data_IF_123896041749
#
_entry.id   IF_123896041749
#
_cell.length_a   1.000
_cell.length_b   1.000
_cell.length_c   1.000
_cell.angle_alpha   90.00
_cell.angle_beta   90.00
_cell.angle_gamma   90.00
#
_symmetry.space_group_name_H-M   'P 1'
#
loop_
_entity.id
_entity.type
_entity.pdbx_description
1 polymer ?
#
# COMPACT_ATOMS: atom_id res chain seq x y z
N UNK A 1 11.42 -16.72 29.72
CA UNK A 1 11.25 -16.80 28.20
C UNK A 1 10.45 -17.70 27.70
N UNK A 2 10.77 -19.20 28.07
CA UNK A 2 9.78 -19.88 28.07
C UNK A 2 8.25 -20.17 27.53
N UNK A 3 7.47 -18.87 28.00
CA UNK A 3 6.29 -18.29 27.78
C UNK A 3 5.73 -17.51 26.28
N UNK A 4 6.95 -17.33 25.84
CA UNK A 4 6.98 -16.26 24.33
C UNK A 4 6.70 -17.35 23.29
N UNK A 5 5.94 -17.18 22.54
CA UNK A 5 5.41 -18.31 21.14
C UNK A 5 5.71 -17.52 20.00
N UNK A 6 6.27 -16.37 20.03
CA UNK A 6 6.02 -15.43 18.95
C UNK A 6 6.85 -14.37 19.25
N UNK A 7 8.41 -14.10 18.40
CA UNK A 7 9.05 -12.64 18.47
C UNK A 7 8.56 -12.38 17.37
N UNK A 8 8.42 -11.08 17.27
CA UNK A 8 8.25 -10.12 16.14
C UNK A 8 9.22 -8.85 16.17
N UNK A 9 10.20 -8.83 15.18
CA UNK A 9 10.74 -7.55 14.83
C UNK A 9 10.45 -6.73 14.45
N UNK A 10 10.33 -5.62 14.32
CA UNK A 10 9.80 -4.02 13.62
C UNK A 10 11.02 -3.47 13.37
N UNK A 11 11.82 -3.52 12.13
CA UNK A 11 12.93 -2.73 12.11
C UNK A 11 12.53 -1.85 10.67
N UNK A 12 13.21 -1.03 10.66
CA UNK A 12 13.29 0.21 9.73
C UNK A 12 13.56 -0.48 8.31
N UNK A 13 13.72 -1.51 8.19
CA UNK A 13 14.14 -1.66 6.54
C UNK A 13 13.29 -1.41 5.47
N UNK A 14 13.31 -0.81 4.54
CA UNK A 14 12.52 -0.57 3.36
C UNK A 14 11.40 -2.19 3.10
N UNK A 15 9.91 -1.78 3.14
CA UNK A 15 9.32 -2.87 2.90
C UNK A 15 9.28 -3.33 1.46
N UNK A 16 10.07 -2.64 0.26
CA UNK A 16 10.34 -2.99 -0.70
C UNK A 16 11.27 -2.44 -1.50
N UNK A 17 12.41 -2.87 -2.46
CA UNK A 17 13.36 -2.34 -3.17
C UNK A 17 12.90 -1.71 -4.52
N UNK A 18 11.75 -2.08 -5.14
CA UNK A 18 11.54 -1.48 -6.22
C UNK A 18 9.92 -0.24 -6.07
N UNK A 19 9.69 0.47 -7.01
CA UNK A 19 8.51 0.89 -7.15
C UNK A 19 7.47 0.26 -7.16
N UNK A 20 7.62 -1.18 -7.73
CA UNK A 20 6.04 -2.02 -7.45
C UNK A 20 5.45 -2.31 -6.44
N UNK A 21 6.55 -2.08 -5.48
CA UNK A 21 5.87 -2.15 -4.10
C UNK A 21 5.42 -0.89 -3.25
N UNK A 22 4.59 -1.22 -2.57
CA UNK A 22 3.82 0.21 -1.63
C UNK A 22 2.90 -0.50 -0.36
N UNK A 23 2.31 0.49 0.13
CA UNK A 23 1.51 0.63 0.87
C UNK A 23 0.50 -0.21 1.25
N UNK A 24 -0.10 -0.45 -0.08
CA UNK A 24 -1.53 -0.99 -0.22
C UNK A 24 -1.72 -2.24 -0.62
N UNK A 25 -0.17 -2.53 -1.71
CA UNK A 25 0.20 -4.06 -1.56
C UNK A 25 0.89 -4.91 -0.53
N UNK A 26 1.56 -4.36 0.32
CA UNK A 26 2.14 -4.46 1.82
C UNK A 26 1.54 -4.99 2.80
N UNK A 27 0.24 -4.01 3.38
CA UNK A 27 -0.38 -4.58 3.92
C UNK A 27 -1.75 -4.77 3.40
N UNK A 28 -1.74 -5.94 2.14
CA UNK A 28 -2.76 -6.92 1.61
C UNK A 28 -4.44 -6.28 1.35
N UNK A 29 -4.42 -4.53 2.01
CA UNK A 29 -5.75 -4.24 1.70
C UNK A 29 -6.19 -4.02 0.01
N UNK A 30 -5.18 -4.05 -0.48
CA UNK A 30 -5.05 -3.69 -2.49
C UNK A 30 -5.80 -4.98 -2.81
N UNK A 31 -5.74 -6.54 -1.99
CA UNK A 31 -6.87 -7.45 -2.57
C UNK A 31 -8.53 -7.18 -2.46
N UNK A 32 -8.63 -6.75 -1.25
CA UNK A 32 -10.03 -6.51 -1.15
C UNK A 32 -10.17 -5.33 -2.37
N UNK A 33 -9.73 -4.54 -2.34
CA UNK A 33 -10.05 -2.97 -3.30
C UNK A 33 -10.09 -3.89 -4.78
N UNK A 34 -9.42 -4.84 -5.10
CA UNK A 34 -9.38 -5.75 -6.43
C UNK A 34 -11.02 -6.07 -6.86
N UNK A 35 -11.21 -7.12 -5.56
CA UNK A 35 -12.45 -7.66 -5.56
C UNK A 35 -13.35 -6.95 -5.64
N UNK A 36 -13.59 -5.36 -4.74
CA UNK A 36 -14.81 -4.66 -5.12
C UNK A 36 -14.82 -3.72 -6.88
N UNK A 37 -13.79 -3.73 -7.57
CA UNK A 37 -13.68 -3.16 -9.15
C UNK A 37 -13.80 -4.69 -9.39
N UNK A 38 -13.85 -5.69 -9.57
CA UNK A 38 -13.94 -7.06 -9.93
C UNK A 38 -15.56 -7.47 -9.92
N UNK A 39 -16.34 -7.02 -8.55
CA UNK A 39 -17.51 -7.10 -8.46
C UNK A 39 -18.37 -5.88 -9.36
N UNK A 40 -17.93 -4.57 -9.59
CA UNK A 40 -18.65 -3.38 -10.44
C UNK A 40 -19.43 -4.63 -11.48
N UNK A 41 -20.42 -3.88 -12.11
CA UNK A 41 -21.28 -3.88 -13.13
C UNK A 41 -20.42 -3.91 -14.48
N UNK A 42 -19.96 -2.89 -14.49
CA UNK A 42 -18.82 -2.85 -15.92
C UNK A 42 -17.76 -4.11 -15.96
N UNK A 43 -17.07 -4.18 -14.72
CA UNK A 43 -16.10 -5.14 -15.09
C UNK A 43 -16.91 -6.48 -15.03
N UNK A 44 -17.95 -7.03 -14.57
CA UNK A 44 -18.59 -8.54 -15.07
C UNK A 44 -19.59 -8.48 -16.19
N UNK A 45 -19.39 -7.35 -16.67
CA UNK A 45 -19.97 -7.40 -18.26
C UNK A 45 -18.67 -8.30 -19.18
N UNK A 46 -17.25 -6.94 -18.66
CA UNK A 46 -16.44 -7.39 -19.50
C UNK A 46 -15.70 -8.42 -19.19
N UNK A 47 -15.99 -9.31 -18.13
CA UNK A 47 -15.79 -10.65 -17.72
C UNK A 47 -14.00 -10.12 -17.09
N UNK A 48 -14.40 -9.43 -16.04
CA UNK A 48 -12.77 -8.74 -15.73
C UNK A 48 -12.97 -9.29 -14.17
N UNK A 49 -11.87 -9.94 -13.91
CA UNK A 49 -11.72 -10.50 -12.43
C UNK A 49 -10.55 -9.62 -11.41
N UNK A 50 -10.75 -10.40 -10.36
CA UNK A 50 -9.81 -8.91 -9.22
C UNK A 50 -7.95 -9.30 -9.53
N UNK A 51 -7.68 -10.12 -10.75
CA UNK A 51 -6.80 -10.09 -11.75
C UNK A 51 -6.41 -9.13 -12.53
N UNK A 52 -7.85 -8.67 -13.36
CA UNK A 52 -7.40 -7.25 -14.23
C UNK A 52 -6.81 -6.19 -13.75
N UNK A 53 -7.14 -6.12 -12.05
CA UNK A 53 -7.03 -5.07 -11.59
C UNK A 53 -5.81 -5.14 -10.39
N UNK A 54 -4.76 -6.32 -11.01
CA UNK A 54 -3.53 -6.41 -10.38
C UNK A 54 -2.88 -5.79 -11.32
N UNK A 55 -1.53 -4.66 -10.75
CA UNK A 55 -0.81 -4.27 -11.73
C UNK A 55 0.22 -5.30 -11.60
N UNK A 56 0.37 -6.56 -10.81
CA UNK A 56 1.71 -7.69 -10.96
C UNK A 56 1.33 -8.26 -11.43
N UNK A 57 0.03 -8.56 -12.77
CA UNK A 57 -0.54 -9.71 -13.45
C UNK A 57 -0.56 -9.00 -14.62
N UNK A 58 0.04 -9.71 -15.63
CA UNK A 58 -0.46 -9.47 -17.09
C UNK A 58 -1.94 -9.51 -17.35
N UNK A 59 -2.78 -8.82 -17.04
CA UNK A 59 -4.12 -8.61 -17.45
C UNK A 59 -4.57 -7.34 -17.74
N UNK A 60 -4.38 -6.58 -17.00
CA UNK A 60 -4.74 -5.27 -16.81
C UNK A 60 -3.86 -3.92 -16.81
N UNK A 61 -2.44 -4.94 -16.45
CA UNK A 61 -0.96 -3.77 -15.82
C UNK A 61 -0.47 -3.50 -17.26
N UNK A 62 0.21 -2.02 -17.61
CA UNK A 62 0.66 -1.26 -18.43
C UNK A 62 1.59 -2.21 -19.05
N UNK A 63 1.82 -2.34 -20.15
CA UNK A 63 2.90 -3.52 -20.67
C UNK A 63 4.17 -2.76 -20.61
N UNK A 64 4.49 -1.24 -21.04
CA UNK A 64 5.34 -0.91 -21.33
C UNK A 64 6.49 -0.69 -19.69
N UNK A 65 5.64 -0.72 -18.56
CA UNK A 65 6.47 -0.30 -17.51
C UNK A 65 6.10 -1.61 -17.04
N UNK A 66 5.60 -2.84 -17.10
CA UNK A 66 4.94 -4.17 -16.29
C UNK A 66 4.04 -3.67 -14.82
N UNK A 67 3.12 -2.55 -15.39
CA UNK A 67 2.98 -2.45 -13.65
C UNK A 67 3.43 -1.50 -12.87
N UNK A 68 5.19 -1.43 -12.90
CA UNK A 68 5.26 -0.45 -11.82
C UNK A 68 5.10 0.48 -11.85
N UNK A 69 4.68 1.73 -13.16
CA UNK A 69 3.76 2.80 -12.89
C UNK A 69 5.32 3.96 -13.69
N UNK A 70 6.48 3.22 -13.37
CA UNK A 70 8.08 3.71 -13.51
C UNK A 70 8.73 3.13 -14.41
N UNK A 71 9.55 3.87 -15.42
CA UNK A 71 10.78 3.07 -15.72
C UNK A 71 12.52 3.54 -15.47
N UNK A 72 12.89 2.47 -15.31
CA UNK A 72 14.36 2.85 -14.31
C UNK A 72 15.11 3.47 -15.55
N UNK A 73 15.75 4.25 -15.61
CA UNK A 73 16.91 5.68 -16.28
C UNK A 73 17.65 5.31 -16.35
N UNK A 74 19.16 4.77 -16.89
CA UNK A 74 19.91 4.86 -16.45
C UNK A 74 20.98 6.17 -16.98
N UNK A 75 21.63 6.11 -16.01
CA UNK A 75 22.27 7.79 -16.53
C UNK A 75 23.93 7.29 -16.44
N UNK A 76 24.55 7.92 -17.40
CA UNK A 76 26.15 7.23 -17.16
C UNK A 76 27.21 7.74 -16.03
N UNK A 77 27.17 8.42 -15.30
CA UNK A 77 27.90 8.54 -14.38
C UNK A 77 26.79 8.75 -12.82
N UNK A 78 25.94 9.04 -13.21
CA UNK A 78 24.79 8.94 -11.70
C UNK A 78 23.80 7.68 -11.23
N UNK A 79 23.69 7.41 -10.21
CA UNK A 79 22.40 6.68 -9.84
C UNK A 79 21.48 6.38 -10.79
N UNK A 80 20.91 5.46 -11.46
CA UNK A 80 19.51 5.49 -12.58
C UNK A 80 18.56 5.97 -11.36
N UNK A 81 17.64 6.84 -12.19
CA UNK A 81 16.39 7.61 -11.62
C UNK A 81 15.44 6.84 -12.01
N UNK A 82 14.31 6.75 -11.12
CA UNK A 82 13.06 6.71 -11.96
C UNK A 82 12.25 7.66 -12.65
N UNK A 83 11.69 7.44 -13.99
CA UNK A 83 10.72 8.42 -14.12
C UNK A 83 9.44 7.84 -14.51
N UNK A 84 8.53 8.56 -14.58
CA UNK A 84 6.66 8.05 -14.81
C UNK A 84 6.53 7.38 -16.01
N UNK A 85 6.30 6.49 -16.08
CA UNK A 85 5.94 5.30 -17.58
C UNK A 85 5.04 6.21 -18.40
N UNK A 86 6.22 6.59 -19.92
CA UNK A 86 5.65 7.29 -20.95
C UNK A 86 4.35 7.12 -21.50
N UNK A 87 3.90 5.98 -21.11
CA UNK A 87 2.39 5.43 -21.64
C UNK A 87 1.55 5.42 -20.72
N UNK A 88 1.77 4.73 -19.84
CA UNK A 88 0.44 5.03 -18.25
C UNK A 88 0.81 6.60 -17.73
N UNK A 89 1.98 7.11 -17.84
CA UNK A 89 2.28 8.33 -16.76
C UNK A 89 1.79 8.26 -15.12
N UNK A 90 2.08 6.69 -14.66
CA UNK A 90 2.20 6.55 -13.27
C UNK A 90 0.88 5.95 -12.97
N UNK A 91 -0.12 5.47 -14.34
CA UNK A 91 -1.31 4.75 -13.55
C UNK A 91 -1.41 3.33 -13.35
N UNK A 92 0.02 3.08 -14.04
CA UNK A 92 0.12 1.26 -13.78
C UNK A 92 -0.47 0.61 -14.52
N UNK A 93 -1.99 1.21 -14.73
CA UNK A 93 -2.94 0.09 -15.61
C UNK A 93 -2.98 0.37 -17.52
N UNK A 94 -3.34 -0.36 -17.92
CA UNK A 94 -4.08 -0.20 -19.59
C UNK A 94 -4.99 0.70 -18.96
N UNK A 95 -5.48 1.91 -20.63
CA UNK A 95 -6.78 2.38 -20.34
C UNK A 95 -8.34 1.38 -20.53
N UNK A 96 -7.92 0.35 -21.09
CA UNK A 96 -9.45 -0.55 -20.87
C UNK A 96 -9.70 -1.04 -19.31
N UNK A 97 -8.41 -0.85 -18.33
CA UNK A 97 -8.85 -1.51 -17.35
C UNK A 97 -9.47 0.18 -16.54
N UNK A 98 -8.85 1.08 -17.01
CA UNK A 98 -9.09 2.44 -15.97
C UNK A 98 -10.58 2.87 -16.46
N UNK A 99 -11.40 2.19 -17.61
CA UNK A 99 -12.55 2.60 -17.94
C UNK A 99 -13.65 1.82 -16.71
N UNK A 100 -12.76 0.74 -15.68
CA UNK A 100 -13.96 0.75 -14.48
C UNK A 100 -13.75 1.51 -13.44
N UNK A 101 -14.84 2.00 -13.08
CA UNK A 101 -14.85 3.26 -11.84
C UNK A 101 -15.71 2.04 -10.71
N UNK A 102 -15.10 2.36 -9.36
CA UNK A 102 -16.00 2.01 -8.58
C UNK A 102 -16.63 3.52 -7.39
N UNK A 103 -17.77 3.77 -7.19
CA UNK A 103 -17.62 4.97 -6.91
C UNK A 103 -17.13 6.27 -7.17
N UNK A 104 -17.57 6.23 -8.59
CA UNK A 104 -16.92 7.11 -9.53
C UNK A 104 -15.26 7.49 -9.74
N UNK A 105 -14.44 6.14 -9.47
CA UNK A 105 -12.99 6.89 -9.67
C UNK A 105 -12.84 5.31 -9.84
N UNK A 106 -11.20 5.50 -11.00
CA UNK A 106 -11.17 4.24 -11.47
C UNK A 106 -10.06 3.88 -10.52
N UNK A 107 -9.63 2.79 -10.48
CA UNK A 107 -8.37 1.56 -9.24
C UNK A 107 -6.88 2.78 -9.46
N UNK A 108 -6.53 3.58 -10.05
CA UNK A 108 -5.44 4.44 -10.56
C UNK A 108 -5.79 5.49 -9.84
N UNK A 109 -6.91 5.84 -9.73
CA UNK A 109 -7.35 7.39 -8.89
C UNK A 109 -7.35 6.64 -7.81
N UNK A 110 -7.92 5.79 -6.77
CA UNK A 110 -7.50 4.86 -5.36
C UNK A 110 -6.34 4.98 -5.61
N UNK A 111 -5.22 4.14 -5.71
CA UNK A 111 -3.91 4.24 -5.57
C UNK A 111 -3.46 5.57 -5.19
N UNK A 112 -3.91 6.69 -5.85
CA UNK A 112 -3.26 8.17 -5.58
C UNK A 112 -4.06 8.97 -3.84
N UNK A 113 -5.32 8.19 -3.74
CA UNK A 113 -5.51 8.66 -2.20
C UNK A 113 -4.79 8.53 -1.22
N UNK A 114 -4.50 9.49 -0.60
CA UNK A 114 -3.76 9.31 0.87
C UNK A 114 -5.27 8.58 1.81
N UNK A 115 -4.15 7.77 2.71
CA UNK A 115 -5.05 6.98 3.89
C UNK A 115 -6.02 7.42 4.52
N UNK A 116 -6.15 8.77 4.60
CA UNK A 116 -6.94 9.83 5.06
C UNK A 116 -8.13 9.66 4.16
N UNK A 117 -8.42 10.11 2.79
CA UNK A 117 -8.91 10.36 2.07
C UNK A 117 -9.19 8.75 1.51
N UNK A 118 -8.89 7.80 1.84
CA UNK A 118 -9.05 6.61 1.05
C UNK A 118 -10.40 5.57 2.56
N UNK A 119 -10.21 6.60 3.81
CA UNK A 119 -10.50 5.98 4.95
C UNK A 119 -12.12 6.66 4.81
N UNK A 120 -12.38 7.66 4.03
CA UNK A 120 -13.33 8.04 3.91
C UNK A 120 -14.30 7.19 3.13
N UNK A 121 -13.65 7.31 1.77
CA UNK A 121 -13.83 7.07 0.57
C UNK A 121 -14.68 5.18 1.00
N UNK A 122 -13.73 4.84 1.78
CA UNK A 122 -14.21 2.62 1.96
C UNK A 122 -14.80 2.90 3.33
N UNK A 123 -15.75 3.93 3.66
CA UNK A 123 -16.21 3.76 4.77
C UNK A 123 -17.42 2.98 5.23
N UNK A 124 -17.77 2.02 4.26
CA UNK A 124 -18.76 0.98 4.00
C UNK A 124 -18.50 -0.36 3.72
N UNK A 125 -17.21 -0.37 3.54
CA UNK A 125 -16.38 -1.43 3.49
C UNK A 125 -15.44 -2.31 3.98
N UNK A 126 -15.98 -2.86 5.03
CA UNK A 126 -14.78 -3.16 6.67
C UNK A 126 -14.13 -3.55 6.36
N UNK A 127 -13.64 -4.86 5.49
CA UNK A 127 -12.46 -5.29 5.14
C UNK A 127 -11.55 -4.21 4.98
N UNK A 128 -11.63 -3.09 4.16
CA UNK A 128 -10.88 -1.97 3.19
C UNK A 128 -10.84 -1.10 4.43
N UNK A 129 -11.66 -0.50 5.21
CA UNK A 129 -11.97 0.34 6.03
C UNK A 129 -10.84 -0.02 7.57
N UNK A 130 -10.66 -1.19 8.05
CA UNK A 130 -10.07 -1.37 9.16
C UNK A 130 -8.54 -1.16 9.20
N UNK A 131 -8.06 -1.78 8.21
CA UNK A 131 -6.34 -1.85 7.97
C UNK A 131 -6.07 0.08 7.93
N UNK A 132 -7.08 0.58 6.88
CA UNK A 132 -7.08 2.35 6.94
C UNK A 132 -7.00 2.66 7.86
N UNK A 133 -7.62 2.60 8.91
CA UNK A 133 -8.16 3.24 10.34
C UNK A 133 -6.46 2.55 10.90
N UNK A 134 -6.01 1.65 10.87
CA UNK A 134 -5.09 1.45 11.69
C UNK A 134 -3.38 2.44 11.37
N UNK A 135 -3.66 2.48 10.11
CA UNK A 135 -2.55 3.41 9.64
C UNK A 135 -2.89 4.90 9.96
N UNK A 136 -4.04 5.14 9.78
CA UNK A 136 -4.02 6.50 10.39
C UNK A 136 -3.73 6.62 12.14
N UNK A 137 -4.08 5.67 12.88
CA UNK A 137 -3.87 6.08 14.13
C UNK A 137 -2.35 5.48 14.72
N UNK A 138 -1.53 5.36 13.85
CA UNK A 138 0.26 5.53 13.97
C UNK A 138 0.25 6.69 12.92
N UNK A 139 -0.26 7.66 12.60
CA UNK A 139 0.11 8.64 11.95
C UNK A 139 0.46 8.67 10.62
N UNK A 140 0.05 7.31 9.81
CA UNK A 140 0.03 7.39 8.57
C UNK A 140 -0.89 7.87 7.50
N UNK A 141 -2.01 8.67 8.17
CA UNK A 141 -2.61 9.15 7.35
C UNK A 141 -2.59 9.93 5.96
N UNK A 142 -0.93 10.82 5.93
CA UNK A 142 -0.70 11.25 4.81
C UNK A 142 -0.27 11.08 3.47
N UNK A 143 0.16 9.85 3.65
CA UNK A 143 0.81 9.05 2.36
C UNK A 143 -0.29 8.35 1.50
N UNK A 144 0.07 7.95 0.30
CA UNK A 144 -0.90 7.59 -0.19
C UNK A 144 -1.16 6.33 -0.67
N UNK A 145 -1.97 5.62 -0.44
CA UNK A 145 -1.52 4.13 -0.73
C UNK A 145 -1.02 3.49 -1.91
N UNK A 146 -0.76 3.75 -3.14
CA UNK A 146 0.25 3.67 -3.86
C UNK A 146 1.36 4.01 -3.87
N UNK A 147 1.94 5.11 -3.11
CA UNK A 147 2.97 5.59 -3.25
C UNK A 147 4.17 4.51 -2.88
N UNK A 148 5.23 4.82 -4.05
CA UNK A 148 6.56 4.09 -4.31
C UNK A 148 7.13 3.49 -2.54
N UNK A 149 7.30 2.32 -2.46
CA UNK A 149 7.83 1.86 -1.54
C UNK A 149 9.53 2.94 -1.41
N UNK A 150 9.86 2.75 -2.46
CA UNK A 150 11.24 3.41 -2.33
C UNK A 150 11.74 4.93 -1.93
N UNK A 151 10.41 5.62 -1.94
CA UNK A 151 10.01 6.81 -1.73
C UNK A 151 9.42 6.70 0.30
N UNK A 152 9.80 5.77 0.66
CA UNK A 152 9.46 5.49 2.19
C UNK A 152 10.32 6.17 3.04
N UNK A 153 10.17 7.13 4.16
CA UNK A 153 10.99 7.05 5.02
C UNK A 153 11.07 5.69 6.07
N UNK A 154 12.27 5.49 6.55
CA UNK A 154 12.98 4.18 7.16
C UNK A 154 11.71 4.12 8.33
N UNK A 155 11.27 5.09 8.98
CA UNK A 155 10.32 5.28 9.96
C UNK A 155 8.73 5.00 9.42
N UNK A 156 8.64 5.74 8.23
CA UNK A 156 7.19 4.97 7.40
C UNK A 156 7.28 3.48 7.48
N UNK A 157 7.90 2.89 6.68
CA UNK A 157 8.43 1.68 6.48
C UNK A 157 7.97 0.51 7.95
N UNK A 158 8.61 1.57 8.82
CA UNK A 158 8.54 0.44 9.96
C UNK A 158 7.09 0.49 10.76
N UNK A 159 6.46 1.89 10.53
CA UNK A 159 5.37 2.01 11.22
C UNK A 159 3.58 0.96 10.35
N UNK A 160 4.22 0.83 9.14
CA UNK A 160 3.38 0.51 7.97
C UNK A 160 3.90 -1.34 8.18
N UNK A 161 4.72 -1.73 8.51
CA UNK A 161 4.92 -3.16 9.17
C UNK A 161 4.54 -3.31 10.15
N UNK A 162 4.50 -2.34 11.31
CA UNK A 162 3.83 -2.59 13.10
C UNK A 162 2.09 -2.78 12.29
N UNK A 163 1.78 -1.76 11.48
CA UNK A 163 0.61 -1.99 11.19
C UNK A 163 -0.15 -3.31 10.59
N UNK A 164 0.21 -3.89 9.58
CA UNK A 164 0.33 -5.13 8.78
C UNK A 164 0.03 -6.79 10.71
N UNK A 165 1.59 -6.28 10.98
CA UNK A 165 1.45 -7.02 12.42
C UNK A 165 0.27 -6.94 13.48
N UNK A 166 -0.04 -5.67 13.58
CA UNK A 166 -1.18 -5.31 14.41
C UNK A 166 -2.10 -6.14 13.61
N UNK A 167 -2.81 -6.03 12.19
CA UNK A 167 -3.93 -6.62 12.17
C UNK A 167 -3.95 -7.85 12.07
N UNK A 168 -3.12 -8.62 12.28
CA UNK A 168 -3.11 -10.19 12.56
C UNK A 168 -3.95 -10.89 13.71
N UNK A 169 -4.34 -11.69 13.47
CA UNK A 169 -5.49 -12.21 15.05
C UNK A 169 -4.15 -12.57 16.21
N UNK A 170 -4.20 -12.45 16.97
CA UNK A 170 -3.47 -12.16 18.52
C UNK A 170 -3.44 -13.54 19.12
N UNK A 171 -2.88 -15.03 18.03
CA UNK A 171 -3.00 -16.27 18.50
C UNK A 171 -1.51 -16.32 19.30
N UNK A 172 -1.82 -16.22 20.90
CA UNK A 172 -1.07 -16.47 21.67
C UNK A 172 -0.35 -15.60 22.09
N UNK A 173 0.97 -15.60 22.79
CA UNK A 173 2.00 -14.43 23.52
C UNK A 173 2.93 -13.99 22.68
N UNK A 174 2.86 -13.45 21.65
CA UNK A 174 3.55 -12.57 21.10
C UNK A 174 4.34 -11.40 21.84
N UNK A 175 5.67 -11.41 21.81
CA UNK A 175 6.39 -10.00 21.75
C UNK A 175 6.93 -9.18 20.93
N UNK A 176 6.61 -7.64 20.40
CA UNK A 176 7.21 -7.17 19.61
C UNK A 176 8.07 -6.48 20.08
N UNK A 177 9.40 -6.18 19.32
CA UNK A 177 10.56 -5.56 19.36
C UNK A 177 10.48 -4.45 17.95
N UNK A 178 10.73 -3.36 18.82
CA UNK A 178 10.52 -2.24 18.06
C UNK A 178 12.44 -1.70 17.99
N UNK A 179 12.57 -1.28 16.93
CA UNK A 179 14.40 -1.04 16.97
C UNK A 179 14.06 1.02 16.31
N UNK A 180 14.04 1.58 17.77
CA UNK A 180 14.20 3.30 17.65
C UNK A 180 12.65 3.69 17.07
N UNK A 181 11.38 3.32 17.42
CA UNK A 181 10.09 3.46 16.98
C UNK A 181 9.88 4.77 17.27
N UNK A 182 10.48 5.54 17.28
CA UNK A 182 10.58 7.35 17.49
C UNK A 182 11.38 7.81 16.44
N UNK A 183 12.34 7.23 16.13
CA UNK A 183 13.00 7.72 15.11
C UNK A 183 12.38 8.73 13.71
N UNK A 184 12.78 10.01 13.54
CA UNK A 184 11.99 10.81 12.53
C UNK A 184 10.69 10.89 12.85
N UNK A 185 10.06 10.95 13.97
CA UNK A 185 8.78 11.32 14.76
C UNK A 185 8.82 12.64 15.21
N UNK A 186 8.21 13.97 14.91
CA UNK A 186 7.53 14.50 15.76
C UNK A 186 7.37 14.13 16.95
N UNK A 187 7.29 15.13 17.77
CA UNK A 187 7.38 14.54 19.85
C UNK A 187 5.63 14.03 19.72
N UNK A 188 4.77 15.15 19.18
CA UNK A 188 3.65 15.21 19.10
C UNK A 188 2.76 13.88 18.44
N UNK A 189 3.61 13.09 17.43
CA UNK A 189 3.53 12.06 16.27
C UNK A 189 3.83 10.74 17.37
N UNK A 190 4.90 11.05 17.82
CA UNK A 190 5.13 10.03 18.93
C UNK A 190 4.40 9.38 20.05
N UNK A 191 3.65 10.04 20.54
CA UNK A 191 2.87 9.77 21.78
C UNK A 191 1.37 8.91 20.74
N UNK A 192 1.07 9.10 19.25
CA UNK A 192 0.22 8.04 18.23
C UNK A 192 0.62 6.97 18.37
N UNK A 193 1.89 6.87 18.05
CA UNK A 193 2.40 5.46 18.26
C UNK A 193 2.41 4.53 19.40
N UNK A 194 2.33 5.44 20.74
CA UNK A 194 2.06 4.21 21.95
C UNK A 194 0.52 4.13 22.04
N UNK A 195 -0.52 5.16 21.55
CA UNK A 195 -1.55 4.17 22.05
C UNK A 195 -2.10 2.86 21.46
N UNK A 196 -1.58 2.44 20.15
CA UNK A 196 -1.85 0.90 19.91
C UNK A 196 -1.15 0.05 20.15
N UNK A 197 0.27 0.22 20.81
CA UNK A 197 0.90 -0.09 21.80
C UNK A 197 0.78 -0.98 22.65
#
# INVERSE_FOLDING_TARGET
>A
VDAIQRLVQVDQKPIGRTPRSNLATYTGLFDHVRKLFAATPDARRRRYDAGRFSFNVAKGRCETCEGEGFVSVELLFMPSVYAPCPTCHGARYNEATLKVQWNGRNIAEVLQMTVDEASEFFAGEDAVARPLQLLRDIGLGYLRLGQPATELSGGEAQRIKLATELQRSQRGRSLYVLDEPTTGLHASDADRLLVPL
#
